data_IF_553737676498
#
_entry.id   IF_553737676498
#
_cell.length_a   1.000
_cell.length_b   1.000
_cell.length_c   1.000
_cell.angle_alpha   90.00
_cell.angle_beta   90.00
_cell.angle_gamma   90.00
#
_symmetry.space_group_name_H-M   'P 1'
#
loop_
_entity.id
_entity.type
_entity.pdbx_description
1 polymer ?
#
# COMPACT_ATOMS: atom_id res chain seq x y z
N UNK A 1 -13.38 21.74 7.82
CA UNK A 1 -13.97 20.38 7.66
C UNK A 1 -13.45 20.08 6.20
N UNK A 2 -13.47 18.48 6.34
CA UNK A 2 -12.61 17.94 4.85
C UNK A 2 -14.13 17.74 4.16
N UNK A 3 -14.00 18.38 2.90
CA UNK A 3 -14.39 17.45 1.82
C UNK A 3 -15.37 16.14 1.33
N UNK A 4 -16.67 16.24 1.14
CA UNK A 4 -17.39 14.87 1.22
C UNK A 4 -16.72 14.01 0.33
N UNK A 5 -15.89 14.57 -0.96
CA UNK A 5 -15.14 13.20 -1.59
C UNK A 5 -13.36 13.35 -0.87
N UNK A 6 -13.05 13.93 -0.14
CA UNK A 6 -12.07 13.76 0.52
C UNK A 6 -12.67 12.28 1.60
N UNK A 7 -13.32 12.76 2.56
CA UNK A 7 -13.33 11.62 3.55
C UNK A 7 -13.70 10.29 2.64
N UNK A 8 -14.36 10.35 1.48
CA UNK A 8 -14.44 8.93 0.70
C UNK A 8 -13.29 8.80 0.32
N UNK A 9 -13.04 9.19 -0.76
CA UNK A 9 -10.96 8.99 -0.77
C UNK A 9 -9.93 8.41 0.25
N UNK A 10 -10.26 9.12 1.87
CA UNK A 10 -9.26 8.85 2.93
C UNK A 10 -10.16 7.66 3.38
N UNK A 11 -11.48 7.26 3.27
CA UNK A 11 -11.85 5.74 3.78
C UNK A 11 -11.57 4.77 3.00
N UNK A 12 -11.78 5.19 1.10
CA UNK A 12 -11.04 3.52 0.29
C UNK A 12 -9.29 3.52 0.59
N UNK A 13 -8.92 4.83 0.73
CA UNK A 13 -7.38 4.54 1.30
C UNK A 13 -7.07 3.86 2.43
N UNK A 14 -7.68 3.72 3.33
CA UNK A 14 -7.68 3.23 4.71
C UNK A 14 -8.34 1.84 4.08
N UNK A 15 -9.09 1.19 3.29
CA UNK A 15 -10.00 -0.11 3.12
C UNK A 15 -8.62 -0.82 2.43
N UNK A 16 -7.93 -0.03 1.62
CA UNK A 16 -6.79 -0.48 0.51
C UNK A 16 -5.61 -0.92 1.70
N UNK A 17 -4.86 -0.06 2.28
CA UNK A 17 -4.39 -0.86 3.05
C UNK A 17 -4.22 -1.96 4.27
N UNK A 18 -5.71 -1.84 4.97
CA UNK A 18 -6.21 -2.98 5.45
C UNK A 18 -6.32 -4.20 4.77
N UNK A 19 -6.77 -4.12 3.42
CA UNK A 19 -6.62 -5.12 2.42
C UNK A 19 -5.10 -5.68 2.65
N UNK A 20 -4.31 -4.53 2.21
CA UNK A 20 -3.20 -5.20 2.14
C UNK A 20 -2.58 -5.58 3.15
N UNK A 21 -2.67 -5.63 4.47
CA UNK A 21 -1.97 -5.69 5.49
C UNK A 21 -2.80 -7.39 5.91
N UNK A 22 -4.17 -7.59 5.62
CA UNK A 22 -4.78 -8.45 5.53
C UNK A 22 -4.53 -9.86 4.35
N UNK A 23 -4.05 -9.14 3.50
CA UNK A 23 -3.39 -10.34 2.58
C UNK A 23 -2.40 -10.49 2.37
N UNK A 24 -1.38 -9.94 3.19
CA UNK A 24 0.18 -9.73 2.81
C UNK A 24 1.33 -11.50 3.12
N UNK A 25 -0.02 -12.22 3.51
CA UNK A 25 0.54 -13.63 3.99
C UNK A 25 0.17 -14.63 2.97
N UNK A 26 -0.73 -14.14 1.79
CA UNK A 26 -1.12 -15.01 0.78
C UNK A 26 -0.36 -14.87 -0.10
N UNK A 27 0.58 -16.62 -0.63
CA UNK A 27 1.75 -16.78 -1.69
C UNK A 27 1.22 -16.39 -3.04
N UNK A 28 0.47 -15.43 -3.25
CA UNK A 28 -0.01 -15.19 -4.41
C UNK A 28 -0.39 -13.91 -5.20
N UNK A 29 0.43 -13.18 -6.05
CA UNK A 29 0.34 -11.86 -6.78
C UNK A 29 -1.17 -11.44 -7.18
N UNK A 30 -2.26 -11.96 -7.10
CA UNK A 30 -3.90 -11.20 -6.96
C UNK A 30 -3.53 -10.21 -6.36
N UNK A 31 -3.60 -10.05 -4.85
CA UNK A 31 -3.33 -9.02 -3.77
C UNK A 31 -2.52 -7.62 -3.82
N UNK A 32 -1.49 -8.17 -4.22
CA UNK A 32 -0.70 -7.28 -4.78
C UNK A 32 -1.30 -6.58 -6.01
N UNK A 33 -2.03 -7.14 -6.88
CA UNK A 33 -2.19 -6.39 -8.11
C UNK A 33 -3.77 -5.64 -7.91
N UNK A 34 -4.81 -6.31 -7.51
CA UNK A 34 -5.84 -5.71 -6.53
C UNK A 34 -5.09 -4.32 -6.23
N UNK A 35 -4.10 -4.35 -4.96
CA UNK A 35 -3.54 -3.54 -4.26
C UNK A 35 -3.17 -2.25 -5.05
N UNK A 36 -2.17 -2.53 -6.06
CA UNK A 36 -1.72 -1.64 -7.01
C UNK A 36 -2.97 -0.92 -8.15
N UNK A 37 -4.23 -1.60 -8.59
CA UNK A 37 -4.62 -1.57 -9.15
C UNK A 37 -5.82 0.25 -8.62
N UNK A 38 -6.42 -0.37 -7.50
CA UNK A 38 -7.18 0.53 -6.38
C UNK A 38 -6.01 1.72 -5.78
N UNK A 39 -5.06 1.29 -5.52
CA UNK A 39 -4.16 2.34 -5.34
C UNK A 39 -4.41 3.75 -6.61
N UNK A 40 -3.56 3.07 -7.78
CA UNK A 40 -3.53 3.82 -8.89
C UNK A 40 -4.62 4.55 -9.50
N UNK A 41 -6.02 3.92 -9.33
CA UNK A 41 -7.11 4.52 -9.68
C UNK A 41 -7.57 5.19 -8.86
N UNK A 42 -7.47 5.08 -7.33
CA UNK A 42 -7.57 6.49 -6.54
C UNK A 42 -6.38 7.65 -6.91
N UNK A 43 -5.27 7.15 -7.24
CA UNK A 43 -4.17 8.48 -7.10
C UNK A 43 -4.80 9.24 -8.43
N UNK A 44 -5.13 8.09 -9.63
CA UNK A 44 -5.56 9.19 -10.53
C UNK A 44 -6.59 10.14 -10.37
N UNK A 45 -7.61 9.53 -10.09
CA UNK A 45 -8.83 10.28 -9.88
C UNK A 45 -8.69 11.59 -9.01
N UNK A 46 -7.86 11.64 -7.74
CA UNK A 46 -7.24 12.43 -6.51
C UNK A 46 -6.48 13.46 -7.46
N UNK A 47 -5.50 13.17 -8.29
CA UNK A 47 -4.65 13.94 -9.25
C UNK A 47 -5.72 14.78 -10.55
N UNK A 48 -6.68 13.99 -10.93
CA UNK A 48 -7.39 14.67 -11.89
C UNK A 48 -8.28 15.94 -11.23
N UNK A 49 -8.93 15.70 -9.82
CA UNK A 49 -9.56 16.64 -9.03
C UNK A 49 -8.39 17.34 -8.66
N UNK A 50 -7.39 17.55 -8.70
CA UNK A 50 -6.50 18.31 -8.41
C UNK A 50 -6.24 19.48 -9.07
N UNK A 51 -5.40 19.03 -9.99
CA UNK A 51 -5.70 19.52 -11.73
C UNK A 51 -6.82 20.27 -11.98
N UNK A 52 -8.12 19.96 -12.24
CA UNK A 52 -9.33 20.66 -12.12
C UNK A 52 -9.31 21.60 -11.20
N UNK A 53 -9.13 21.60 -9.89
CA UNK A 53 -9.03 22.40 -8.39
C UNK A 53 -7.69 23.65 -9.15
N UNK A 54 -6.84 23.70 -9.32
CA UNK A 54 -5.93 24.54 -9.90
C UNK A 54 -5.06 24.24 -8.27
N UNK A 55 -4.80 23.32 -7.61
CA UNK A 55 -4.46 23.21 -6.58
C UNK A 55 -2.64 22.35 -6.54
N UNK A 56 -1.79 23.24 -5.86
CA UNK A 56 -0.89 22.57 -6.02
C UNK A 56 -0.76 21.36 -5.11
N UNK A 57 0.28 19.89 -5.47
CA UNK A 57 0.29 19.15 -4.84
C UNK A 57 1.44 19.39 -3.88
N UNK A 58 0.82 18.90 -2.48
CA UNK A 58 1.51 18.68 -1.77
C UNK A 58 3.13 17.37 -1.72
N UNK A 59 4.04 18.14 -1.25
CA UNK A 59 5.54 17.56 -1.86
C UNK A 59 5.93 17.12 0.00
N UNK A 60 6.64 16.73 -0.02
CA UNK A 60 7.47 15.95 1.12
C UNK A 60 8.51 15.25 1.17
N UNK A 61 9.40 15.07 1.91
CA UNK A 61 10.71 14.79 2.19
C UNK A 61 10.51 13.12 1.53
N UNK A 62 9.88 12.50 2.07
CA UNK A 62 9.56 11.17 2.17
C UNK A 62 9.99 10.56 0.36
N UNK A 63 8.34 11.67 0.22
CA UNK A 63 8.15 11.49 -1.98
C UNK A 63 9.63 11.58 -2.44
N UNK A 64 10.79 12.59 -2.04
CA UNK A 64 11.68 12.55 -2.94
C UNK A 64 12.38 11.07 -2.97
N UNK A 65 12.57 10.87 -1.67
CA UNK A 65 13.37 9.14 -1.76
C UNK A 65 12.64 8.35 -2.50
N UNK A 66 11.17 8.13 -2.14
CA UNK A 66 10.45 7.13 -3.48
C UNK A 66 11.00 7.63 -4.38
N UNK A 67 10.60 8.50 -5.02
CA UNK A 67 10.92 8.87 -6.50
C UNK A 67 12.53 8.68 -6.87
N UNK A 68 13.52 9.04 -5.55
CA UNK A 68 14.95 8.51 -5.93
C UNK A 68 14.58 6.87 -6.22
N UNK A 69 13.74 6.18 -5.25
CA UNK A 69 14.47 4.63 -5.79
C UNK A 69 13.27 4.30 -7.15
N UNK A 70 12.62 5.14 -7.62
CA UNK A 70 11.72 4.79 -8.86
C UNK A 70 12.52 5.59 -9.89
N UNK A 71 13.27 6.80 -10.05
CA UNK A 71 14.22 6.86 -10.88
C UNK A 71 15.41 6.20 -11.45
N UNK A 72 16.12 5.32 -9.84
CA UNK A 72 16.62 4.62 -10.15
C UNK A 72 16.75 3.43 -11.11
N UNK A 73 15.36 2.74 -10.39
CA UNK A 73 15.10 1.66 -11.33
C UNK A 73 14.54 1.57 -12.67
N UNK A 74 13.85 2.95 -13.34
CA UNK A 74 13.92 3.83 -14.42
C UNK A 74 15.25 3.26 -15.43
N UNK A 75 16.04 4.07 -14.60
CA UNK A 75 18.03 4.12 -15.17
C UNK A 75 18.26 3.25 -15.48
N UNK A 76 18.19 1.96 -14.80
CA UNK A 76 18.65 0.63 -14.74
C UNK A 76 17.92 -0.28 -15.79
N UNK A 77 16.66 -0.09 -16.37
CA UNK A 77 15.85 -0.13 -17.56
C UNK A 77 15.92 0.37 -19.20
N UNK A 78 16.68 1.59 -18.78
CA UNK A 78 17.04 2.53 -19.69
C UNK A 78 18.27 2.22 -20.24
N UNK A 79 19.57 1.95 -19.64
CA UNK A 79 20.45 1.22 -19.68
C UNK A 79 20.94 0.06 -19.54
N UNK A 80 19.83 -0.55 -19.73
CA UNK A 80 19.73 -2.30 -19.79
C UNK A 80 20.54 -2.84 -19.20
N UNK A 81 21.36 -1.79 -17.65
CA UNK A 81 21.82 -2.73 -16.34
C UNK A 81 20.97 -3.43 -15.82
N UNK A 82 20.23 -4.16 -15.99
CA UNK A 82 19.05 -4.84 -15.04
C UNK A 82 19.43 -6.76 -15.91
N UNK A 83 20.25 -7.22 -14.74
CA UNK A 83 20.32 -8.95 -15.11
C UNK A 83 18.86 -9.60 -15.66
N UNK A 84 17.31 -9.08 -14.74
CA UNK A 84 16.30 -9.45 -15.49
C UNK A 84 15.42 -8.57 -15.37
N UNK A 85 15.03 -8.22 -16.38
CA UNK A 85 14.40 -6.97 -17.40
C UNK A 85 12.93 -6.22 -16.47
N UNK A 86 12.60 -7.97 -16.65
CA UNK A 86 10.51 -8.34 -16.15
C UNK A 86 10.80 -8.05 -14.62
N UNK A 87 11.38 -8.69 -13.76
CA UNK A 87 11.71 -8.25 -12.19
C UNK A 87 11.79 -6.73 -12.20
N UNK A 88 12.46 -6.33 -12.81
CA UNK A 88 13.13 -4.52 -12.28
C UNK A 88 11.96 -4.04 -12.99
N UNK A 89 10.95 -4.32 -13.96
CA UNK A 89 9.14 -3.72 -14.27
C UNK A 89 8.91 -4.05 -13.19
N UNK A 90 8.51 -5.10 -12.78
CA UNK A 90 7.63 -5.51 -11.75
C UNK A 90 7.88 -4.95 -10.25
N UNK A 91 9.33 -4.43 -9.71
CA UNK A 91 9.97 -3.88 -8.94
C UNK A 91 9.82 -2.12 -8.85
N UNK A 92 9.83 -1.48 -10.52
CA UNK A 92 9.39 0.00 -10.99
C UNK A 92 7.64 0.07 -10.45
N UNK A 93 6.76 -1.13 -10.81
CA UNK A 93 5.31 -0.84 -10.82
C UNK A 93 5.50 -0.89 -9.20
N UNK A 94 5.53 -1.59 -8.75
CA UNK A 94 5.71 -1.91 -6.78
C UNK A 94 6.06 -0.37 -6.28
N UNK A 95 7.10 0.15 -6.71
CA UNK A 95 7.71 1.27 -5.86
C UNK A 95 7.20 2.50 -6.43
N UNK A 96 5.99 2.42 -7.97
CA UNK A 96 5.47 3.47 -8.14
C UNK A 96 4.24 3.64 -7.17
N UNK A 97 3.49 2.33 -7.13
CA UNK A 97 2.25 2.07 -6.42
C UNK A 97 2.36 2.98 -4.43
N UNK A 98 3.84 2.76 -4.44
CA UNK A 98 4.19 2.80 -3.14
C UNK A 98 4.33 4.49 -2.74
N UNK A 99 4.67 5.05 -4.04
CA UNK A 99 5.03 6.27 -3.86
C UNK A 99 3.69 7.17 -4.11
N UNK A 100 2.49 6.65 -5.09
CA UNK A 100 0.91 6.88 -5.05
C UNK A 100 0.71 6.66 -4.01
N UNK A 101 0.71 5.65 -3.10
CA UNK A 101 0.29 5.52 -1.66
C UNK A 101 0.83 6.53 -1.07
N UNK A 102 1.84 7.15 -0.81
CA UNK A 102 2.20 7.98 0.40
C UNK A 102 1.92 9.02 -0.64
N UNK A 103 1.94 9.55 -1.38
CA UNK A 103 1.38 10.64 -2.23
C UNK A 103 -0.29 11.03 -1.63
N UNK A 104 -1.45 10.09 -1.72
CA UNK A 104 -2.15 10.30 -1.24
C UNK A 104 -2.44 10.57 0.10
N UNK A 105 -1.42 9.57 0.64
CA UNK A 105 -1.63 9.88 2.38
C UNK A 105 -1.22 11.13 2.87
N UNK A 106 0.11 11.77 2.35
CA UNK A 106 0.15 13.14 2.23
C UNK A 106 -0.92 14.56 2.46
N UNK A 107 -1.73 13.62 1.46
CA UNK A 107 -2.75 14.63 0.35
C UNK A 107 -3.90 14.46 1.70
N UNK A 108 -4.59 13.31 1.73
CA UNK A 108 -6.17 13.27 2.73
C UNK A 108 -5.47 13.66 3.78
N UNK A 109 -4.50 12.78 4.42
CA UNK A 109 -4.49 13.36 5.79
C UNK A 109 -3.62 14.51 6.41
N UNK A 110 -3.61 15.31 5.47
CA UNK A 110 -3.42 16.48 5.91
C UNK A 110 -4.53 17.27 6.40
N UNK A 111 -5.78 17.03 6.33
CA UNK A 111 -7.17 17.22 7.12
C UNK A 111 -6.83 16.24 8.61
N UNK A 112 -6.95 17.42 9.81
CA UNK A 112 -6.64 16.61 11.36
C UNK A 112 -8.11 15.83 11.58
N UNK A 113 -9.17 16.05 11.16
CA UNK A 113 -10.43 15.06 10.80
C UNK A 113 -10.18 13.53 10.31
N UNK A 114 -9.41 13.90 9.29
CA UNK A 114 -9.13 12.52 8.30
C UNK A 114 -8.21 11.79 9.01
N UNK A 115 -6.81 12.18 9.70
CA UNK A 115 -6.00 11.82 10.22
C UNK A 115 -6.10 11.55 11.48
N UNK A 116 -6.92 11.57 12.65
CA UNK A 116 -7.60 11.27 13.41
C UNK A 116 -8.50 10.01 13.08
N UNK A 117 -9.47 10.21 12.27
CA UNK A 117 -10.37 9.18 11.81
C UNK A 117 -9.41 7.57 11.58
N UNK A 118 -8.41 7.57 10.91
CA UNK A 118 -7.42 6.94 10.20
C UNK A 118 -6.73 6.39 11.25
N UNK A 119 -6.23 7.26 12.20
CA UNK A 119 -5.24 6.79 13.39
C UNK A 119 -6.08 5.79 14.38
N UNK A 120 -7.89 5.72 14.13
CA UNK A 120 -8.27 5.38 15.33
C UNK A 120 -8.66 3.88 14.68
N UNK A 121 -8.95 3.94 13.40
CA UNK A 121 -9.35 2.33 12.38
C UNK A 121 -8.08 1.90 12.73
N UNK A 122 -6.82 2.43 12.64
CA UNK A 122 -5.36 1.70 12.34
C UNK A 122 -5.48 0.82 14.02
N UNK A 123 -6.10 1.85 15.06
CA UNK A 123 -5.66 0.98 15.88
C UNK A 123 -6.40 0.12 17.04
N UNK A 124 -7.90 0.30 16.14
CA UNK A 124 -8.58 -0.62 16.10
C UNK A 124 -8.62 -1.85 15.54
N UNK A 125 -7.89 -1.66 14.15
CA UNK A 125 -7.73 -3.00 13.17
C UNK A 125 -6.78 -3.54 13.88
N UNK A 126 -5.54 -2.94 14.15
CA UNK A 126 -4.15 -3.62 15.13
C UNK A 126 -4.69 -4.21 15.95
N UNK A 127 -5.19 -3.91 16.96
CA UNK A 127 -6.18 -4.54 18.34
C UNK A 127 -7.01 -6.04 18.09
N UNK A 128 -8.01 -5.55 16.76
CA UNK A 128 -8.27 -7.15 16.43
C UNK A 128 -7.67 -7.78 15.66
N UNK A 129 -6.42 -7.26 14.89
CA UNK A 129 -5.62 -8.57 13.70
C UNK A 129 -4.69 -9.28 15.15
N UNK A 130 -4.24 -8.38 16.05
CA UNK A 130 -3.47 -8.82 17.67
C UNK A 130 -4.21 -10.47 17.96
N UNK A 131 -5.55 -9.55 18.32
CA UNK A 131 -6.57 -10.61 18.80
C UNK A 131 -6.67 -12.31 17.86
N UNK A 132 -7.42 -11.63 16.74
CA UNK A 132 -6.98 -12.50 15.96
C UNK A 132 -5.59 -13.17 15.78
N UNK A 133 -4.58 -13.06 14.94
CA UNK A 133 -3.20 -13.89 15.52
C UNK A 133 -2.89 -14.63 16.31
N UNK A 134 -3.44 -14.38 17.76
CA UNK A 134 -3.47 -15.01 18.77
C UNK A 134 -4.28 -16.28 18.70
N UNK A 135 -5.31 -16.13 18.66
CA UNK A 135 -6.46 -17.26 18.28
C UNK A 135 -6.19 -18.04 17.17
N UNK A 136 -5.81 -17.89 15.88
CA UNK A 136 -4.97 -18.58 15.00
C UNK A 136 -3.98 -19.29 15.32
N UNK A 137 -2.55 -18.66 16.12
CA UNK A 137 -1.96 -19.39 15.95
C UNK A 137 -1.86 -20.82 17.29
N UNK A 138 -3.11 -20.35 18.21
CA UNK A 138 -3.82 -21.71 18.75
C UNK A 138 -4.24 -22.60 18.27
N UNK A 139 -5.53 -21.70 17.14
CA UNK A 139 -6.32 -22.72 16.44
C UNK A 139 -5.89 -24.02 15.01
N UNK A 140 -4.50 -23.30 14.87
CA UNK A 140 -4.55 -24.08 13.61
C UNK A 140 -3.05 -23.78 12.99
N UNK A 141 -2.29 -25.15 14.23
CA UNK A 141 -1.05 -25.05 13.84
C UNK A 141 -0.72 -25.73 11.89
N UNK A 142 0.70 -25.10 11.67
CA UNK A 142 1.14 -25.33 10.61
C UNK A 142 0.30 -24.09 9.70
N UNK A 143 -1.06 -23.23 9.97
CA UNK A 143 -1.60 -22.55 9.21
C UNK A 143 -1.78 -21.04 9.15
N UNK A 144 -0.91 -19.82 8.35
CA UNK A 144 -1.14 -18.68 8.30
C UNK A 144 -2.90 -18.15 8.42
N UNK A 145 -3.24 -17.41 9.21
CA UNK A 145 -4.59 -17.50 9.60
C UNK A 145 -5.74 -18.51 9.25
N UNK A 146 -4.74 -19.38 8.72
CA UNK A 146 -6.08 -21.07 9.31
C UNK A 146 -6.53 -21.64 7.39
N UNK A 147 -5.87 -20.82 6.45
CA UNK A 147 -5.86 -21.06 4.66
C UNK A 147 -4.57 -21.38 4.41
N UNK A 148 -3.77 -20.79 4.57
CA UNK A 148 -2.44 -20.87 3.77
C UNK A 148 -1.60 -21.83 4.84
N UNK A 149 -0.82 -23.11 3.87
CA UNK A 149 0.08 -23.78 4.73
C UNK A 149 1.09 -23.33 5.20
N UNK A 150 1.78 -22.64 5.84
CA UNK A 150 3.22 -23.09 6.34
C UNK A 150 4.62 -24.09 5.88
N UNK A 151 5.04 -23.99 4.88
CA UNK A 151 5.70 -24.98 4.14
C UNK A 151 7.10 -24.95 4.92
N UNK A 152 7.41 -25.75 6.37
CA UNK A 152 8.27 -25.69 6.92
C UNK A 152 9.48 -26.64 6.88
N UNK A 153 9.35 -27.09 5.16
CA UNK A 153 10.66 -27.71 4.59
C UNK A 153 11.29 -27.26 4.13
N UNK A 154 11.40 -25.80 4.19
CA UNK A 154 12.73 -24.81 3.31
C UNK A 154 13.86 -24.92 4.83
N UNK A 155 13.70 -25.24 5.99
CA UNK A 155 14.80 -24.79 6.83
C UNK A 155 14.93 -26.73 7.22
N UNK A 156 16.15 -26.92 6.57
CA UNK A 156 16.97 -27.80 6.41
C UNK A 156 17.48 -28.14 7.78
N UNK A 157 17.79 -29.21 8.51
CA UNK A 157 18.57 -29.99 9.60
C UNK A 157 19.84 -29.11 9.59
#
# INVERSE_FOLDING_TARGET
>A
MAPAGARAAAGFLTLLLLFGVITLWVPARWPLAVLQVGVFALAAVWALRLAWRGARPRWCWPLSALAGVLLWGLLQLAFDWTVYRFATWDSVLTWTMYLALVWLAVELLSWRELRTRFRARLLWFGFLLSIASTVFYFTTPGKVFGVFAVDYRAVGP
#
